data_IF_715022114393
#
_entry.id   IF_715022114393
#
_cell.length_a   1.000
_cell.length_b   1.000
_cell.length_c   1.000
_cell.angle_alpha   90.00
_cell.angle_beta   90.00
_cell.angle_gamma   90.00
#
_symmetry.space_group_name_H-M   'P 1'
#
loop_
_entity.id
_entity.type
_entity.pdbx_description
1 polymer ?
#
# COMPACT_ATOMS: atom_id res chain seq x y z
N UNK A 1 -12.74 5.63 11.73
CA UNK A 1 -12.18 4.78 12.21
C UNK A 1 -10.73 5.53 12.54
N UNK A 2 -9.73 6.41 11.53
CA UNK A 2 -8.79 7.31 12.06
C UNK A 2 -9.04 8.29 13.15
N UNK A 3 -10.26 8.68 13.20
CA UNK A 3 -10.05 9.84 14.49
C UNK A 3 -10.15 8.84 15.99
N UNK A 4 -10.68 7.89 15.57
CA UNK A 4 -11.16 7.00 17.19
C UNK A 4 -9.32 6.67 17.22
N UNK A 5 -8.57 6.07 16.11
CA UNK A 5 -7.19 6.19 16.54
C UNK A 5 -6.42 6.80 17.25
N UNK A 6 -6.06 7.74 17.05
CA UNK A 6 -5.81 9.28 17.13
C UNK A 6 -6.05 9.71 18.60
N UNK A 7 -7.39 9.69 18.80
CA UNK A 7 -8.44 10.14 20.19
C UNK A 7 -7.93 9.16 21.56
N UNK A 8 -7.57 7.85 20.92
CA UNK A 8 -7.19 6.94 22.00
C UNK A 8 -6.07 6.53 22.03
N UNK A 9 -4.80 7.11 20.83
CA UNK A 9 -3.32 7.12 20.99
C UNK A 9 -2.91 8.69 21.79
N UNK A 10 -3.26 9.52 22.46
CA UNK A 10 -3.08 10.69 22.72
C UNK A 10 -1.77 11.34 22.12
N UNK A 11 -1.88 11.04 20.90
CA UNK A 11 -0.71 11.70 19.29
C UNK A 11 -1.53 12.54 18.84
N UNK A 12 -1.09 13.37 17.81
CA UNK A 12 -1.11 14.76 16.46
C UNK A 12 -1.03 13.29 15.78
N UNK A 13 -0.26 12.33 15.38
CA UNK A 13 0.24 11.86 14.24
C UNK A 13 0.39 10.34 14.40
N UNK A 14 0.09 9.55 12.99
CA UNK A 14 0.43 7.70 13.39
C UNK A 14 1.53 7.37 12.48
N UNK A 15 2.25 6.42 12.94
CA UNK A 15 3.05 5.76 12.18
C UNK A 15 2.43 4.44 11.30
N UNK A 16 1.88 4.14 9.60
CA UNK A 16 1.42 3.20 9.40
C UNK A 16 2.27 2.46 9.27
N UNK A 17 2.22 0.80 9.41
CA UNK A 17 3.08 -0.07 8.81
C UNK A 17 2.00 -1.02 7.88
N UNK A 18 1.92 -1.15 6.56
CA UNK A 18 1.20 -1.69 6.23
C UNK A 18 2.10 -3.00 5.24
N UNK A 19 1.46 -4.07 4.96
CA UNK A 19 2.20 -5.34 4.49
C UNK A 19 1.13 -5.44 3.29
N UNK A 20 2.35 -6.15 2.23
CA UNK A 20 1.78 -6.28 1.02
C UNK A 20 1.04 -5.43 0.29
N UNK A 21 -0.63 -5.88 0.19
CA UNK A 21 -1.74 -4.63 -0.62
C UNK A 21 -1.98 -3.54 0.71
N UNK A 22 -2.03 -4.32 2.22
CA UNK A 22 -2.19 -3.18 2.90
C UNK A 22 -1.28 -1.50 2.90
N UNK A 23 -0.20 -1.82 2.10
CA UNK A 23 0.85 -0.28 2.12
C UNK A 23 0.29 0.23 0.40
N UNK A 24 -0.40 -0.61 -0.11
CA UNK A 24 -0.92 0.37 -1.24
C UNK A 24 -2.17 1.14 -0.56
N UNK A 25 -3.34 0.49 -0.19
CA UNK A 25 -4.29 0.94 1.11
C UNK A 25 -3.90 2.34 1.64
N UNK A 26 -2.71 2.16 2.31
CA UNK A 26 -2.59 3.36 2.91
C UNK A 26 -2.13 4.43 1.71
N UNK A 27 -1.18 3.96 0.74
CA UNK A 27 -0.66 5.22 0.02
C UNK A 27 -2.42 5.49 -0.93
N UNK A 28 -3.03 4.77 -1.19
CA UNK A 28 -4.42 5.54 -1.44
C UNK A 28 -5.06 6.28 -0.71
N UNK A 29 -5.08 6.34 0.63
CA UNK A 29 -5.53 6.98 1.84
C UNK A 29 -4.94 8.38 1.77
N UNK A 30 -3.15 8.00 2.04
CA UNK A 30 -2.44 9.68 2.07
C UNK A 30 -2.50 10.16 0.76
N UNK A 31 -2.50 9.72 -0.12
CA UNK A 31 -2.58 10.56 -1.45
C UNK A 31 -3.99 11.59 -1.59
N UNK A 32 -4.80 11.43 -1.01
CA UNK A 32 -6.10 12.47 -0.65
C UNK A 32 -5.59 13.73 0.12
N UNK A 33 -4.22 13.62 1.03
CA UNK A 33 -3.43 14.48 2.02
C UNK A 33 -4.14 14.43 2.97
N UNK A 34 -3.64 13.82 4.35
CA UNK A 34 -3.66 14.22 5.17
C UNK A 34 -2.58 14.77 6.20
N UNK A 35 -2.53 15.19 7.57
CA UNK A 35 -1.73 15.81 8.35
C UNK A 35 -1.09 15.05 9.43
N UNK A 36 -2.28 13.47 9.32
CA UNK A 36 -2.35 12.47 11.04
C UNK A 36 -1.56 11.49 11.21
N UNK A 37 -0.14 11.53 9.65
CA UNK A 37 0.35 10.50 9.38
C UNK A 37 1.77 11.21 9.86
N UNK A 38 2.51 10.42 10.48
CA UNK A 38 3.90 10.84 9.95
C UNK A 38 4.68 10.11 9.52
N UNK A 39 4.79 8.83 9.11
CA UNK A 39 5.45 8.11 8.69
C UNK A 39 4.42 6.97 8.13
N UNK A 40 4.78 6.18 6.80
CA UNK A 40 4.50 4.67 6.27
C UNK A 40 5.84 4.29 5.96
N UNK A 41 5.27 2.75 6.38
CA UNK A 41 6.85 1.64 6.10
C UNK A 41 5.73 0.42 5.75
N UNK A 42 6.73 0.20 4.45
CA UNK A 42 5.84 -0.75 3.45
C UNK A 42 6.66 -1.58 3.84
N UNK A 43 5.90 -3.12 3.84
CA UNK A 43 6.94 -4.01 3.69
C UNK A 43 6.47 -5.18 2.83
N UNK A 44 7.23 -5.48 2.01
CA UNK A 44 6.90 -6.34 1.06
C UNK A 44 5.68 -5.92 0.15
N UNK A 45 5.42 -4.75 -0.02
CA UNK A 45 4.39 -4.07 -0.96
C UNK A 45 4.87 -4.28 -2.23
N UNK A 46 4.41 -4.91 -3.55
CA UNK A 46 4.24 -4.69 -4.73
C UNK A 46 4.05 -3.11 -5.18
N UNK A 47 4.50 -2.59 -4.64
CA UNK A 47 4.76 -1.21 -5.21
C UNK A 47 4.29 -0.33 -6.76
N UNK A 48 4.53 -1.50 -7.23
CA UNK A 48 4.32 -1.44 -8.85
C UNK A 48 3.88 -2.71 -9.64
N UNK A 49 3.02 -3.22 -8.51
CA UNK A 49 2.26 -3.90 -9.17
C UNK A 49 3.06 -5.68 -8.91
N UNK A 50 2.43 -6.86 -9.23
CA UNK A 50 2.93 -7.78 -8.92
C UNK A 50 2.14 -8.65 -10.49
N UNK A 51 2.81 -8.81 -11.22
CA UNK A 51 2.87 -9.84 -12.89
C UNK A 51 2.29 -10.86 -12.82
N UNK A 52 1.95 -11.76 -11.07
CA UNK A 52 1.25 -12.48 -10.84
C UNK A 52 -0.23 -12.18 -10.62
N UNK A 53 -0.61 -11.48 -10.66
CA UNK A 53 -1.81 -10.67 -10.26
C UNK A 53 -2.57 -10.19 -11.14
N UNK A 54 -1.95 -10.46 -12.79
CA UNK A 54 -2.47 -10.88 -14.21
C UNK A 54 -2.95 -12.27 -14.12
N UNK A 55 -2.26 -12.98 -13.42
CA UNK A 55 -2.84 -14.46 -13.81
C UNK A 55 -3.78 -14.54 -12.99
N UNK A 56 -4.17 -14.25 -11.80
CA UNK A 56 -5.18 -14.37 -11.02
C UNK A 56 -6.57 -13.90 -11.01
N UNK A 57 -7.30 -14.37 -12.29
CA UNK A 57 -8.70 -14.22 -13.11
C UNK A 57 -9.94 -14.69 -12.76
N UNK A 58 -9.52 -15.40 -11.60
CA UNK A 58 -10.56 -16.07 -10.44
C UNK A 58 -11.28 -15.52 -9.17
N UNK A 59 -12.52 -14.85 -9.10
CA UNK A 59 -13.49 -14.44 -8.37
C UNK A 59 -13.20 -14.24 -7.25
N UNK A 60 -11.86 -15.52 -6.35
CA UNK A 60 -11.81 -15.85 -4.89
C UNK A 60 -10.94 -14.45 -4.39
N UNK A 61 -10.31 -14.15 -4.84
CA UNK A 61 -9.66 -13.33 -4.75
C UNK A 61 -9.49 -11.74 -5.11
N UNK A 62 -10.77 -11.14 -5.97
CA UNK A 62 -11.01 -10.02 -6.15
C UNK A 62 -12.08 -9.59 -5.06
N UNK A 63 -12.26 -8.50 -4.85
CA UNK A 63 -11.22 -7.22 -5.53
C UNK A 63 -9.90 -7.08 -5.12
N UNK A 64 -9.56 -7.56 -4.07
CA UNK A 64 -8.45 -7.27 -3.82
C UNK A 64 -6.79 -7.20 -4.31
N UNK A 65 -6.96 -8.44 -5.37
CA UNK A 65 -6.08 -8.86 -6.42
C UNK A 65 -6.20 -8.18 -7.71
N UNK A 66 -7.36 -7.02 -7.56
CA UNK A 66 -6.99 -6.18 -8.94
C UNK A 66 -6.08 -4.77 -8.97
N UNK A 67 -6.48 -4.66 -6.92
CA UNK A 67 -5.51 -3.59 -6.74
C UNK A 67 -4.11 -3.71 -7.44
N UNK A 68 -3.51 -5.24 -7.07
CA UNK A 68 -2.19 -5.37 -7.16
C UNK A 68 -1.40 -5.50 -8.46
N UNK A 69 -2.41 -5.31 -9.65
CA UNK A 69 -2.13 -5.34 -11.09
C UNK A 69 -1.01 -4.27 -11.24
N UNK A 70 0.05 -4.21 -11.91
CA UNK A 70 0.67 -2.97 -12.86
C UNK A 70 -0.27 -2.25 -13.32
N UNK A 71 0.01 -0.91 -13.32
CA UNK A 71 -0.57 0.39 -13.71
C UNK A 71 -2.40 0.00 -13.21
N UNK A 72 -2.59 -0.78 -12.28
CA UNK A 72 -4.06 -0.46 -11.10
C UNK A 72 -3.83 1.11 -10.69
N UNK A 73 -5.15 1.30 -10.32
CA UNK A 73 -5.20 3.20 -9.55
C UNK A 73 -4.02 2.83 -8.32
N UNK A 74 -4.26 1.51 -7.85
CA UNK A 74 -3.48 1.43 -6.00
C UNK A 74 -2.24 1.76 -6.37
N UNK A 75 -1.71 0.95 -7.73
CA UNK A 75 0.17 0.73 -8.03
C UNK A 75 0.12 2.33 -8.63
N UNK A 76 -0.66 2.79 -9.16
CA UNK A 76 -0.26 4.05 -10.28
C UNK A 76 -0.36 5.30 -9.19
N UNK A 77 -0.78 5.42 -7.90
CA UNK A 77 -0.58 6.56 -6.90
C UNK A 77 0.87 6.62 -6.64
N UNK A 78 1.37 7.81 -7.29
CA UNK A 78 2.64 8.40 -6.83
C UNK A 78 2.87 8.66 -5.79
N UNK A 79 3.05 8.21 -5.08
CA UNK A 79 3.40 8.68 -3.17
C UNK A 79 3.91 9.95 -3.09
N UNK A 80 2.74 11.10 -2.20
CA UNK A 80 3.41 12.01 -1.71
C UNK A 80 5.00 11.83 -1.09
N UNK A 81 5.97 12.69 -1.76
CA UNK A 81 7.05 12.54 -1.80
C UNK A 81 7.87 12.46 -0.42
N UNK A 82 7.33 12.74 0.89
CA UNK A 82 7.32 12.67 2.12
C UNK A 82 6.82 11.45 3.17
N UNK A 83 7.99 11.18 3.59
CA UNK A 83 8.16 10.29 4.70
C UNK A 83 7.61 8.23 4.21
N UNK A 84 8.28 7.76 3.23
CA UNK A 84 8.13 6.16 2.94
C UNK A 84 8.90 5.73 2.59
N UNK A 85 8.91 4.68 4.16
CA UNK A 85 10.35 4.03 3.91
C UNK A 85 9.49 2.58 3.39
N UNK A 86 10.40 2.15 2.63
CA UNK A 86 10.23 1.05 1.40
C UNK A 86 11.11 -0.28 1.68
N UNK A 87 10.62 -1.10 2.49
CA UNK A 87 11.08 -2.72 2.70
C UNK A 87 10.29 -3.30 1.46
N UNK A 88 10.72 -3.51 0.12
CA UNK A 88 10.24 -4.47 -1.12
C UNK A 88 10.65 -5.76 -1.08
N UNK A 89 9.79 -6.43 -1.04
CA UNK A 89 10.08 -7.61 -1.55
C UNK A 89 10.36 -7.74 -3.24
N UNK A 90 11.81 -8.02 -3.45
CA UNK A 90 12.13 -8.20 -4.64
C UNK A 90 11.64 -9.52 -5.12
N UNK A 91 10.45 -9.46 -6.37
CA UNK A 91 10.55 -10.67 -6.94
C UNK A 91 11.44 -10.86 -8.31
N UNK A 92 12.97 -11.32 -7.95
CA UNK A 92 13.30 -11.81 -9.26
C UNK A 92 12.33 -12.66 -10.12
N UNK A 93 12.86 -12.01 -11.36
CA UNK A 93 11.83 -12.70 -12.68
C UNK A 93 12.32 -13.71 -12.44
N UNK A 94 11.67 -14.98 -12.24
CA UNK A 94 12.17 -16.46 -12.65
C UNK A 94 11.82 -16.56 -14.07
N UNK A 95 12.73 -16.27 -14.97
CA UNK A 95 12.47 -16.97 -16.21
C UNK A 95 12.56 -18.24 -16.11
N UNK A 96 11.74 -18.82 -16.38
CA UNK A 96 11.71 -20.35 -16.75
C UNK A 96 10.99 -20.86 -18.19
#
# INVERSE_FOLDING_TARGET
MWQYVLQQARSEQVNIVGHSKGGLDARVYLYRGTNDVAHLIMIGTPNNGSPQAELYIDAECLPASADLRPRSIATSVNGNPLQTIILSAETSSINS
#
